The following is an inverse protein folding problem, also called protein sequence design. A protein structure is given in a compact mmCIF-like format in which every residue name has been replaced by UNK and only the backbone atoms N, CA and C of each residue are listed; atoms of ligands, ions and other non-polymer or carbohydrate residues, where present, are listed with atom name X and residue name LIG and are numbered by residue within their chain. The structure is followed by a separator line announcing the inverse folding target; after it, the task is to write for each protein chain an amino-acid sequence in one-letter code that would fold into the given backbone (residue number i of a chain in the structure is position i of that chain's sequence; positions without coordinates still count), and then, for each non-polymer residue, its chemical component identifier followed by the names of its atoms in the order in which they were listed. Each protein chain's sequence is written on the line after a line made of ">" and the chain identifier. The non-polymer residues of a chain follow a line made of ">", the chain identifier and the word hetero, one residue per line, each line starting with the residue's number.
data_IF_481847448726
#
_entry.id   IF_481847448726
#
_cell.length_a   1.000
_cell.length_b   1.000
_cell.length_c   1.000
_cell.angle_alpha   90.00
_cell.angle_beta   90.00
_cell.angle_gamma   90.00
#
_symmetry.space_group_name_H-M   'P 1'
#
loop_
_entity.id
_entity.type
_entity.pdbx_description
1 polymer ?
#
# COMPACT_ATOMS: atom_id res chain seq x y z
N UNK A 1 -1.07 -12.99 8.85
CA UNK A 1 -2.09 -13.02 8.37
C UNK A 1 -2.96 -13.80 9.10
N UNK A 2 -3.08 -14.06 10.36
CA UNK A 2 -4.28 -14.95 11.42
C UNK A 2 -4.62 -16.47 10.76
N UNK A 3 -4.13 -17.32 9.65
CA UNK A 3 -4.49 -18.18 9.24
C UNK A 3 -4.55 -17.98 8.39
N UNK A 4 -4.89 -16.95 7.35
CA UNK A 4 -5.85 -16.44 6.11
C UNK A 4 -4.74 -16.73 5.11
N UNK A 5 -5.20 -17.02 4.07
CA UNK A 5 -3.96 -16.76 2.65
C UNK A 5 -5.01 -15.03 1.92
N UNK A 6 -4.10 -14.08 1.08
CA UNK A 6 -4.10 -12.95 0.82
C UNK A 6 -5.65 -13.57 -0.75
N UNK A 7 -6.30 -12.65 -0.72
CA UNK A 7 -7.50 -12.75 -2.58
C UNK A 7 -6.87 -12.50 -3.31
N UNK A 8 -5.57 -11.71 -3.47
CA UNK A 8 -4.55 -11.36 -4.59
C UNK A 8 -3.14 -11.35 -3.93
N UNK A 9 -2.50 -11.42 -4.69
CA UNK A 9 -0.88 -11.15 -4.71
C UNK A 9 -0.45 -10.51 -6.15
N UNK A 10 -0.16 -9.25 -5.87
CA UNK A 10 0.74 -8.93 -7.13
C UNK A 10 2.42 -8.81 -7.18
N UNK A 11 2.80 -9.43 -8.38
CA UNK A 11 4.38 -9.55 -8.23
C UNK A 11 4.99 -9.11 -9.58
N UNK A 12 6.49 -9.13 -9.74
CA UNK A 12 7.32 -8.82 -11.23
C UNK A 12 6.79 -9.98 -12.04
N UNK A 13 7.13 -10.31 -13.06
CA UNK A 13 7.08 -11.25 -13.68
C UNK A 13 8.21 -12.15 -13.57
N UNK A 14 8.09 -12.99 -12.84
CA UNK A 14 9.30 -14.01 -12.26
C UNK A 14 8.99 -15.62 -11.91
N UNK A 15 9.29 -16.65 -12.49
CA UNK A 15 8.83 -17.95 -12.55
C UNK A 15 9.16 -18.77 -10.99
N UNK A 16 10.19 -18.39 -10.41
CA UNK A 16 10.20 -19.01 -8.83
C UNK A 16 9.11 -18.16 -8.07
N UNK A 17 9.25 -16.92 -8.10
CA UNK A 17 7.85 -15.91 -7.53
C UNK A 17 6.52 -16.78 -7.41
N UNK A 18 5.93 -17.03 -8.75
CA UNK A 18 4.75 -17.96 -8.85
C UNK A 18 4.85 -19.06 -8.96
N UNK A 19 6.07 -20.09 -9.00
CA UNK A 19 6.05 -21.28 -8.53
C UNK A 19 6.03 -21.57 -7.17
N UNK A 20 6.39 -20.21 -6.07
CA UNK A 20 6.47 -20.28 -4.63
C UNK A 20 4.93 -19.65 -4.50
N UNK A 21 4.06 -18.85 -5.16
CA UNK A 21 3.11 -18.19 -5.16
C UNK A 21 1.89 -19.61 -4.97
N UNK A 22 2.14 -20.16 -6.01
CA UNK A 22 1.38 -21.98 -6.54
C UNK A 22 1.41 -22.78 -5.41
N UNK A 23 2.76 -23.24 -4.94
CA UNK A 23 2.69 -24.02 -3.76
C UNK A 23 1.77 -23.15 -2.25
N UNK A 24 2.23 -21.97 -1.98
CA UNK A 24 1.97 -22.02 -0.42
C UNK A 24 0.49 -20.86 -0.79
N UNK A 25 0.28 -20.74 -1.28
CA UNK A 25 -1.51 -20.10 -1.81
C UNK A 25 -2.44 -20.04 -2.97
N UNK A 26 -2.07 -21.42 -2.89
CA UNK A 26 -3.19 -22.11 -4.63
C UNK A 26 -4.65 -21.40 -4.83
N UNK A 27 -5.05 -20.48 -3.95
CA UNK A 27 -6.23 -20.28 -4.02
C UNK A 27 -6.40 -18.83 -3.76
N UNK A 28 -5.01 -17.86 -4.28
CA UNK A 28 -4.76 -16.72 -4.43
C UNK A 28 -4.60 -16.50 -5.51
N UNK A 29 -5.31 -15.47 -6.10
CA UNK A 29 -5.04 -14.53 -7.52
C UNK A 29 -3.80 -13.95 -7.50
N UNK A 30 -2.86 -14.45 -8.75
CA UNK A 30 -1.50 -14.11 -9.08
C UNK A 30 -1.87 -13.49 -9.93
N UNK A 31 -1.58 -12.25 -9.84
CA UNK A 31 -1.26 -11.20 -11.28
C UNK A 31 0.38 -10.91 -11.35
N UNK A 32 0.61 -10.51 -12.45
CA UNK A 32 2.31 -9.84 -12.60
C UNK A 32 1.55 -8.16 -12.68
N UNK A 33 2.70 -7.56 -12.51
CA UNK A 33 3.05 -5.84 -11.79
C UNK A 33 2.78 -5.19 -13.44
N UNK A 34 1.79 -4.60 -14.16
CA UNK A 34 1.26 -4.05 -15.11
C UNK A 34 2.97 -3.00 -15.57
N UNK A 35 3.34 -2.17 -14.87
CA UNK A 35 4.44 -1.14 -14.62
C UNK A 35 5.37 -2.06 -15.28
N UNK A 36 5.97 -2.66 -14.60
CA UNK A 36 7.35 -3.76 -14.56
C UNK A 36 7.11 -4.48 -16.43
N UNK A 37 5.84 -5.11 -16.88
CA UNK A 37 5.39 -5.44 -18.22
C UNK A 37 5.70 -4.03 -18.77
N UNK A 38 5.20 -3.23 -18.62
CA UNK A 38 5.24 -2.01 -19.64
C UNK A 38 6.77 -1.27 -19.59
N UNK A 39 7.63 -1.49 -18.55
CA UNK A 39 9.04 -1.18 -19.07
C UNK A 39 9.72 -2.42 -19.53
N UNK A 40 9.37 -3.63 -19.30
CA UNK A 40 10.40 -4.75 -20.06
C UNK A 40 9.84 -4.47 -21.32
N UNK A 41 8.42 -4.05 -21.77
CA UNK A 41 8.61 -3.89 -23.46
C UNK A 41 9.23 -2.75 -23.97
N UNK A 42 9.25 -1.29 -22.86
CA UNK A 42 10.08 -0.74 -23.51
C UNK A 42 11.67 -1.16 -23.48
N UNK A 43 11.60 -1.59 -22.99
CA UNK A 43 13.17 -1.99 -22.97
C UNK A 43 13.71 -3.47 -24.37
N UNK A 44 12.80 -4.58 -24.27
CA UNK A 44 12.90 -5.04 -25.23
C UNK A 44 12.12 -4.95 -26.43
N UNK A 45 11.67 -4.05 -27.08
CA UNK A 45 10.94 -3.36 -27.87
C UNK A 45 11.51 -1.92 -28.15
N UNK A 46 13.04 -1.69 -27.27
CA UNK A 46 13.34 -0.16 -28.07
C UNK A 46 13.68 0.18 -29.09
N UNK A 47 13.78 -0.77 -30.06
CA UNK A 47 14.27 -0.61 -31.39
C UNK A 47 13.05 -0.28 -32.06
N UNK A 48 11.32 -0.98 -31.85
CA UNK A 48 10.31 -1.00 -32.20
C UNK A 48 9.91 0.73 -31.87
N UNK A 49 9.42 0.90 -30.83
CA UNK A 49 9.48 2.18 -30.14
C UNK A 49 10.16 3.94 -31.16
N UNK A 50 11.76 3.19 -31.19
CA UNK A 50 12.22 4.00 -32.39
C UNK A 50 11.74 4.54 -33.56
N UNK A 51 11.63 3.20 -33.82
CA UNK A 51 11.08 3.63 -35.33
C UNK A 51 9.76 3.83 -35.82
N UNK A 52 9.03 3.29 -34.81
CA UNK A 52 7.58 3.56 -35.17
C UNK A 52 6.48 4.28 -33.64
N UNK A 53 6.49 5.80 -33.76
CA UNK A 53 6.58 6.78 -32.86
C UNK A 53 5.04 6.56 -32.02
N UNK A 54 3.97 5.71 -32.80
CA UNK A 54 2.73 5.53 -32.45
C UNK A 54 2.25 4.03 -31.72
N UNK A 55 4.00 3.06 -31.58
CA UNK A 55 3.62 1.66 -31.09
C UNK A 55 3.13 2.18 -29.37
N UNK A 56 3.90 2.87 -28.90
CA UNK A 56 3.28 3.10 -27.00
C UNK A 56 2.06 3.61 -26.95
N UNK A 57 1.40 4.01 -27.87
CA UNK A 57 -0.05 4.58 -27.33
C UNK A 57 -0.95 3.75 -28.54
N UNK A 58 -0.44 2.89 -29.18
CA UNK A 58 -1.26 1.51 -29.87
C UNK A 58 -0.83 0.72 -28.81
N UNK A 59 -0.17 0.06 -28.64
CA UNK A 59 0.24 -1.03 -27.33
C UNK A 59 -0.86 -0.91 -25.86
N UNK A 60 -0.65 1.07 -25.18
CA UNK A 60 -1.00 1.14 -23.85
C UNK A 60 -2.89 1.15 -24.32
N UNK A 61 -2.97 1.67 -25.69
CA UNK A 61 -4.65 1.19 -26.15
C UNK A 61 -5.52 -0.16 -26.09
N UNK A 62 -4.75 -0.94 -26.75
CA UNK A 62 -4.75 -2.41 -26.67
C UNK A 62 -4.28 -3.02 -24.93
N UNK A 63 -3.86 -2.53 -24.22
CA UNK A 63 -4.22 -3.32 -23.18
C UNK A 63 -5.15 -2.35 -22.11
N UNK A 64 -5.14 -1.05 -21.72
CA UNK A 64 -6.05 -0.61 -20.85
C UNK A 64 -7.54 -0.12 -21.44
N UNK A 65 -7.64 -0.50 -23.07
CA UNK A 65 -8.76 0.75 -23.18
C UNK A 65 -9.77 -0.58 -24.17
N UNK A 66 -9.11 -1.47 -24.18
CA UNK A 66 -10.30 -2.96 -24.55
C UNK A 66 -11.22 -3.09 -23.44
N UNK A 67 -12.59 -3.36 -23.65
CA UNK A 67 -13.59 -3.60 -22.83
C UNK A 67 -14.28 -4.92 -22.54
N UNK A 68 -13.63 -5.85 -23.15
CA UNK A 68 -13.78 -7.03 -24.01
C UNK A 68 -12.70 -8.41 -24.25
N UNK A 69 -13.27 -9.63 -23.72
CA UNK A 69 -11.74 -10.53 -24.07
C UNK A 69 -11.57 -10.76 -25.29
N UNK A 70 -12.53 -10.17 -26.54
CA UNK A 70 -12.19 -10.59 -27.82
C UNK A 70 -12.18 -9.57 -28.60
N UNK A 71 -12.20 -7.81 -27.99
CA UNK A 71 -11.76 -7.06 -28.24
C UNK A 71 -10.13 -6.96 -27.70
N UNK A 72 -9.67 -7.36 -26.93
CA UNK A 72 -8.32 -7.59 -26.34
C UNK A 72 -7.30 -8.35 -27.42
N UNK A 73 -8.28 -9.15 -27.68
CA UNK A 73 -8.13 -10.40 -28.64
C UNK A 73 -7.43 -10.20 -29.93
N UNK A 74 -8.70 -9.43 -30.25
CA UNK A 74 -8.61 -9.15 -32.05
C UNK A 74 -7.16 -7.70 -31.48
N UNK A 75 -7.69 -6.59 -30.83
CA UNK A 75 -6.88 -6.02 -31.11
C UNK A 75 -5.34 -6.22 -30.63
N UNK A 76 -4.72 -7.10 -29.86
CA UNK A 76 -3.56 -7.60 -29.44
C UNK A 76 -2.85 -8.38 -31.13
N UNK A 77 -3.92 -9.27 -31.91
CA UNK A 77 -3.41 -9.67 -32.80
C UNK A 77 -3.64 -8.50 -34.07
N UNK A 78 -3.88 -7.36 -33.94
CA UNK A 78 -4.02 -6.30 -34.77
C UNK A 78 -2.74 -5.45 -35.08
N UNK A 79 -2.11 -5.58 -33.17
CA UNK A 79 -0.89 -4.91 -32.73
C UNK A 79 0.19 -5.53 -33.30
N UNK A 80 0.48 -6.99 -33.26
CA UNK A 80 1.44 -8.03 -33.19
C UNK A 80 1.86 -7.59 -34.87
N UNK A 81 0.84 -7.98 -35.82
CA UNK A 81 1.07 -8.06 -37.00
C UNK A 81 1.15 -6.48 -37.82
N UNK A 82 0.80 -5.38 -37.24
CA UNK A 82 1.24 -4.51 -37.99
C UNK A 82 2.59 -3.74 -37.49
N UNK A 83 3.29 -4.05 -36.69
CA UNK A 83 4.82 -4.11 -36.27
C UNK A 83 5.77 -5.27 -36.34
N UNK A 84 5.19 -6.07 -36.73
CA UNK A 84 6.09 -7.09 -37.38
C UNK A 84 6.46 -7.84 -36.10
N UNK A 85 5.69 -8.11 -35.33
CA UNK A 85 6.17 -9.01 -33.80
C UNK A 85 5.87 -10.19 -33.57
N UNK A 86 5.19 -10.49 -34.23
CA UNK A 86 4.61 -12.65 -34.29
C UNK A 86 5.70 -13.39 -34.09
N UNK A 87 6.90 -13.19 -34.26
CA UNK A 87 7.93 -14.22 -33.91
C UNK A 87 9.07 -13.88 -32.57
N UNK A 88 8.32 -12.39 -31.86
CA UNK A 88 9.16 -12.19 -30.98
C UNK A 88 8.85 -13.12 -29.54
N UNK A 89 10.25 -13.16 -29.35
CA UNK A 89 9.66 -14.66 -28.21
C UNK A 89 9.36 -14.26 -27.08
N UNK A 90 9.74 -13.02 -26.57
CA UNK A 90 9.70 -12.24 -25.14
C UNK A 90 7.99 -11.98 -25.35
N UNK A 91 7.38 -11.36 -26.29
CA UNK A 91 5.44 -10.89 -26.77
C UNK A 91 5.01 -11.88 -26.84
N UNK A 92 5.43 -13.24 -27.28
CA UNK A 92 5.09 -14.63 -26.76
C UNK A 92 4.62 -14.81 -25.76
N UNK A 93 5.78 -15.01 -24.70
CA UNK A 93 6.26 -15.22 -23.50
C UNK A 93 5.13 -14.30 -22.76
N UNK A 94 4.87 -13.21 -22.65
CA UNK A 94 3.79 -12.31 -21.62
C UNK A 94 2.89 -12.40 -22.47
N UNK A 95 2.19 -13.09 -23.92
CA UNK A 95 0.88 -13.03 -24.36
C UNK A 95 0.46 -14.30 -23.70
N UNK A 96 1.08 -15.22 -23.56
CA UNK A 96 0.80 -16.31 -22.97
C UNK A 96 0.43 -16.29 -21.40
N UNK A 97 1.10 -15.38 -20.81
CA UNK A 97 0.37 -15.08 -19.39
C UNK A 97 -0.30 -14.29 -19.61
N UNK A 98 -0.88 -13.72 -20.29
CA UNK A 98 -2.33 -12.82 -20.58
C UNK A 98 -3.23 -12.40 -18.87
N UNK A 99 -3.53 -13.62 -18.95
CA UNK A 99 -4.93 -13.82 -17.78
C UNK A 99 -3.87 -13.59 -16.17
N UNK A 100 -3.04 -13.21 -16.39
CA UNK A 100 -2.14 -12.99 -14.93
C UNK A 100 -2.02 -11.54 -14.87
N UNK A 101 -2.48 -10.95 -16.57
CA UNK A 101 -1.13 -9.03 -16.16
C UNK A 101 -2.47 -8.29 -17.18
N UNK A 102 -3.12 -8.39 -18.11
CA UNK A 102 -4.21 -7.77 -18.76
C UNK A 102 -5.58 -7.31 -18.16
N UNK A 103 -5.80 -6.23 -18.33
CA UNK A 103 -6.91 -5.64 -17.04
C UNK A 103 -8.16 -6.53 -17.73
N UNK A 104 -8.21 -6.85 -18.91
CA UNK A 104 -9.96 -7.28 -18.93
C UNK A 104 -9.85 -8.46 -18.16
N UNK A 105 -8.87 -9.49 -18.14
CA UNK A 105 -8.89 -11.01 -17.02
C UNK A 105 -8.54 -10.78 -15.97
N UNK A 106 -8.66 -9.82 -15.18
CA UNK A 106 -8.33 -9.43 -13.71
C UNK A 106 -9.36 -8.63 -13.30
N UNK A 107 -10.75 -8.09 -13.95
CA UNK A 107 -11.61 -7.57 -12.85
C UNK A 107 -12.17 -8.48 -12.57
N UNK A 108 -12.72 -9.70 -12.39
CA UNK A 108 -13.14 -10.71 -11.44
C UNK A 108 -13.19 -11.25 -10.00
N UNK A 109 -12.00 -10.02 -9.84
CA UNK A 109 -10.87 -10.54 -8.27
C UNK A 109 -10.59 -9.26 -7.70
N UNK A 110 -10.90 -8.66 -6.14
CA UNK A 110 -10.44 -7.97 -5.68
C UNK A 110 -9.19 -7.69 -5.47
N UNK A 111 -8.38 -6.56 -6.32
CA UNK A 111 -7.06 -6.36 -6.06
C UNK A 111 -7.12 -5.02 -5.26
N UNK A 112 -7.96 -4.42 -4.94
CA UNK A 112 -7.87 -2.94 -4.14
C UNK A 112 -7.32 -1.87 -4.77
N UNK A 113 -6.87 -2.03 -6.38
CA UNK A 113 -6.74 -0.60 -6.90
C UNK A 113 -8.17 0.33 -7.26
N UNK A 114 -7.96 1.61 -6.98
CA UNK A 114 -8.92 2.27 -7.55
C UNK A 114 -9.39 2.78 -8.95
N UNK A 115 -8.44 2.15 -9.30
CA UNK A 115 -8.99 2.02 -11.09
C UNK A 115 -8.56 0.73 -12.29
N UNK A 116 -8.92 -0.24 -12.86
CA UNK A 116 -8.68 -0.98 -13.89
C UNK A 116 -7.28 -0.68 -14.56
N UNK A 117 -7.43 0.73 -15.03
CA UNK A 117 -6.86 1.64 -16.18
C UNK A 117 -5.26 2.31 -15.31
N UNK A 118 -5.70 2.61 -14.44
CA UNK A 118 -4.37 3.13 -13.64
C UNK A 118 -2.92 2.94 -13.57
N UNK A 119 -2.60 3.29 -14.46
CA UNK A 119 -0.83 3.35 -13.66
C UNK A 119 -0.71 2.55 -11.86
N UNK A 120 -0.17 1.14 -11.89
CA UNK A 120 0.43 0.72 -11.10
C UNK A 120 1.67 1.45 -10.90
N UNK A 121 1.79 2.92 -9.73
CA UNK A 121 3.06 3.38 -8.99
C UNK A 121 3.88 2.64 -9.04
N UNK A 122 5.33 3.16 -9.76
CA UNK A 122 6.17 1.76 -9.33
C UNK A 122 6.95 1.90 -8.21
N UNK A 123 7.64 1.08 -7.52
CA UNK A 123 8.24 0.76 -6.26
C UNK A 123 9.48 2.30 -6.32
N UNK A 124 9.53 2.64 -7.38
CA UNK A 124 10.43 4.13 -7.56
C UNK A 124 9.61 4.79 -7.04
N UNK A 125 8.53 5.26 -7.18
CA UNK A 125 7.64 6.34 -6.62
C UNK A 125 7.77 6.44 -4.98
N UNK A 126 7.95 5.51 -4.43
CA UNK A 126 8.10 5.31 -3.27
C UNK A 126 9.83 5.98 -2.39
N UNK A 127 10.43 5.49 -3.56
CA UNK A 127 11.79 6.23 -3.25
C UNK A 127 12.33 7.63 -4.17
N UNK A 128 11.37 7.85 -4.70
CA UNK A 128 12.06 8.84 -5.73
C UNK A 128 12.12 10.46 -4.85
N UNK A 129 13.15 11.29 -5.51
CA UNK A 129 13.64 12.17 -4.39
C UNK A 129 14.86 11.84 -3.33
N UNK A 130 14.93 10.51 -2.90
CA UNK A 130 15.64 10.01 -1.89
C UNK A 130 16.63 8.78 -2.21
N UNK A 131 16.01 7.74 -3.13
CA UNK A 131 17.59 7.14 -3.75
C UNK A 131 17.87 7.38 -5.36
N UNK A 132 19.30 7.34 -5.49
CA UNK A 132 19.54 7.62 -6.59
C UNK A 132 20.81 6.31 -7.09
N UNK A 133 21.56 6.14 -8.29
CA UNK A 133 22.55 5.15 -9.23
C UNK A 133 23.33 5.83 -7.92
N UNK A 134 23.74 7.04 -7.69
CA UNK A 134 24.97 7.01 -6.66
C UNK A 134 24.82 7.05 -5.20
N UNK A 135 23.72 6.32 -4.60
CA UNK A 135 23.55 6.45 -3.44
C UNK A 135 24.32 4.86 -2.80
N UNK A 136 24.99 5.26 -1.96
CA UNK A 136 26.13 4.01 -1.17
C UNK A 136 24.91 3.60 -0.33
N UNK A 137 25.29 2.10 -0.21
CA UNK A 137 24.43 1.50 1.39
C UNK A 137 24.88 2.03 2.32
N UNK A 138 24.90 2.70 2.85
CA UNK A 138 24.72 3.38 4.10
C UNK A 138 24.48 4.86 4.11
N UNK A 139 24.71 5.25 2.76
CA UNK A 139 23.27 6.52 2.66
C UNK A 139 21.93 5.64 2.50
N UNK A 140 21.96 4.61 1.78
CA UNK A 140 20.63 3.98 1.62
C UNK A 140 19.86 3.65 2.63
N UNK A 141 20.35 2.96 3.80
CA UNK A 141 19.44 2.89 5.07
C UNK A 141 18.99 4.20 5.48
N UNK A 142 20.28 5.49 5.85
CA UNK A 142 19.38 6.90 6.22
C UNK A 142 18.25 7.65 5.25
N UNK A 143 17.72 7.10 4.09
CA UNK A 143 17.33 7.98 3.45
C UNK A 143 16.49 6.97 2.88
N UNK A 144 16.19 5.47 3.15
CA UNK A 144 14.63 4.96 3.52
C UNK A 144 14.17 5.43 4.85
N UNK A 145 15.01 5.35 6.05
CA UNK A 145 14.40 6.13 7.11
C UNK A 145 13.13 6.86 6.76
N UNK A 146 14.48 8.45 6.57
CA UNK A 146 13.25 9.67 5.98
C UNK A 146 12.27 8.94 5.37
N UNK A 147 12.48 8.08 3.60
CA UNK A 147 11.15 7.77 2.82
C UNK A 147 9.82 7.29 3.99
N UNK A 148 10.17 6.25 5.13
CA UNK A 148 9.29 6.04 5.37
C UNK A 148 8.63 6.87 6.48
N UNK A 149 9.60 7.93 7.38
CA UNK A 149 9.11 8.96 8.08
C UNK A 149 8.20 9.86 7.14
N UNK A 150 8.77 10.41 6.18
CA UNK A 150 7.62 11.28 5.16
C UNK A 150 6.41 10.86 4.97
N UNK A 151 5.99 9.51 4.27
CA UNK A 151 5.24 8.20 3.89
C UNK A 151 4.38 8.29 5.50
N UNK A 152 4.49 8.08 6.41
CA UNK A 152 4.19 8.00 8.08
C UNK A 152 3.21 9.44 8.31
N UNK A 153 3.94 10.45 7.96
CA UNK A 153 3.60 12.16 8.16
C UNK A 153 2.30 12.48 7.00
N UNK A 154 2.92 11.46 5.91
CA UNK A 154 1.47 11.83 5.04
C UNK A 154 0.17 11.06 5.28
N UNK A 155 0.59 10.25 6.22
CA UNK A 155 -0.53 9.62 6.60
C UNK A 155 -1.06 9.94 7.47
N UNK A 156 -0.27 10.43 8.08
CA UNK A 156 -1.07 10.70 9.91
C UNK A 156 -1.90 12.49 9.33
N UNK A 157 -1.56 13.36 8.41
CA UNK A 157 -2.15 14.01 7.58
C UNK A 157 -3.30 13.97 7.28
N UNK A 158 -3.21 12.58 5.94
CA UNK A 158 -4.65 12.28 5.45
C UNK A 158 -5.60 11.63 6.65
N UNK A 159 -4.92 11.11 7.97
CA UNK A 159 -6.37 10.60 8.62
C UNK A 159 -6.78 11.96 9.23
N UNK A 160 -5.78 12.97 9.60
CA UNK A 160 -6.22 13.56 10.40
C UNK A 160 -7.37 14.84 9.35
N UNK A 161 -6.73 14.68 8.43
CA UNK A 161 -7.64 15.55 7.53
C UNK A 161 -9.35 14.91 7.28
N UNK A 162 -9.20 13.39 7.23
CA UNK A 162 -10.73 12.61 6.81
C UNK A 162 -11.39 12.47 8.44
N UNK A 163 -10.64 12.59 9.74
CA UNK A 163 -11.37 13.23 10.91
C UNK A 163 -11.82 14.60 11.25
N UNK A 164 -11.35 15.35 10.76
CA UNK A 164 -11.43 16.72 11.09
C UNK A 164 -11.84 17.71 9.76
N UNK A 165 -11.72 17.15 8.45
CA UNK A 165 -12.65 18.46 7.41
C UNK A 165 -13.67 17.34 6.96
N UNK A 166 -14.77 18.01 7.26
CA UNK A 166 -16.31 17.41 6.34
C UNK A 166 -15.93 17.76 4.76
N UNK A 167 -16.04 16.85 4.17
CA UNK A 167 -16.18 17.21 2.80
C UNK A 167 -17.27 17.59 1.97
N UNK A 168 -16.97 18.37 0.93
CA UNK A 168 -17.74 19.43 0.13
C UNK A 168 -18.74 18.28 -0.89
N UNK A 169 -19.99 18.06 -0.82
CA UNK A 169 -21.16 17.59 -1.43
C UNK A 169 -20.79 17.97 -2.67
N UNK A 170 -21.16 17.27 -3.84
CA UNK A 170 -21.67 18.20 -5.05
C UNK A 170 -23.19 17.79 -5.51
N UNK A 171 -24.15 16.88 -4.66
CA UNK A 171 -25.21 16.84 -5.09
C UNK A 171 -26.07 16.76 -3.61
N UNK A 172 -27.31 16.85 -3.96
CA UNK A 172 -28.04 16.78 -2.63
C UNK A 172 -28.56 15.35 -1.83
N UNK A 173 -27.72 14.41 -2.93
CA UNK A 173 -28.51 13.04 -2.82
C UNK A 173 -27.70 12.19 -1.32
N UNK A 174 -28.96 11.80 -0.24
CA UNK A 174 -28.77 11.24 0.85
C UNK A 174 -27.34 9.79 0.74
N UNK A 175 -27.56 9.52 -0.56
CA UNK A 175 -26.14 8.23 -0.85
C UNK A 175 -24.71 8.79 -0.69
N UNK A 176 -25.05 10.03 -1.50
CA UNK A 176 -23.35 11.05 -1.06
C UNK A 176 -22.94 11.51 0.47
N UNK A 177 -24.18 11.76 1.12
CA UNK A 177 -23.90 12.42 2.64
C UNK A 177 -23.28 10.78 3.07
N UNK A 178 -23.97 9.92 3.21
CA UNK A 178 -24.02 8.62 3.81
C UNK A 178 -22.57 8.12 3.38
N UNK A 179 -21.93 8.43 2.16
CA UNK A 179 -20.83 7.56 1.73
C UNK A 179 -19.55 8.81 2.67
N UNK A 180 -19.96 10.29 2.36
CA UNK A 180 -18.98 10.79 3.27
C UNK A 180 -18.80 10.56 4.50
N UNK A 181 -19.81 10.27 5.36
CA UNK A 181 -19.69 10.13 6.66
C UNK A 181 -18.70 8.98 7.05
N UNK A 182 -19.02 7.65 5.85
CA UNK A 182 -18.46 6.51 6.38
C UNK A 182 -17.02 6.41 5.43
N UNK A 183 -16.69 6.99 4.86
CA UNK A 183 -15.29 6.67 3.29
C UNK A 183 -14.13 7.39 3.95
N UNK A 184 -13.09 7.38 3.76
CA UNK A 184 -12.11 7.61 4.18
C UNK A 184 -11.94 9.05 3.24
N UNK A 185 -11.61 9.96 3.69
CA UNK A 185 -11.89 11.34 2.47
C UNK A 185 -11.32 11.09 1.18
N UNK A 186 -10.26 10.45 0.84
CA UNK A 186 -9.89 9.80 -0.36
C UNK A 186 -10.32 9.08 -1.07
N UNK A 187 -11.01 8.00 -0.36
CA UNK A 187 -12.31 7.20 -0.90
C UNK A 187 -13.52 7.75 -1.35
N UNK A 188 -13.90 8.61 -0.55
CA UNK A 188 -15.07 9.47 -0.48
C UNK A 188 -14.70 10.42 -1.64
N UNK A 189 -13.78 11.14 -2.15
CA UNK A 189 -13.56 11.75 -3.27
C UNK A 189 -13.74 10.96 -4.33
N UNK A 190 -13.32 9.35 -4.62
CA UNK A 190 -13.80 8.64 -5.92
C UNK A 190 -15.08 8.07 -6.07
N UNK A 191 -15.21 7.99 -4.87
CA UNK A 191 -16.74 7.47 -4.82
C UNK A 191 -17.71 8.95 -5.70
N UNK A 192 -17.75 9.99 -5.24
CA UNK A 192 -18.24 11.28 -5.40
C UNK A 192 -17.95 11.39 -6.80
N UNK A 193 -17.01 11.12 -7.82
CA UNK A 193 -16.52 10.86 -9.34
C UNK A 193 -17.88 10.25 -9.74
N UNK A 194 -17.31 8.96 -9.25
CA UNK A 194 -18.18 7.76 -10.09
C UNK A 194 -19.72 8.32 -9.81
N UNK A 195 -20.50 8.89 -8.53
CA UNK A 195 -21.95 9.11 -8.40
C UNK A 195 -21.94 10.58 -9.59
N UNK A 196 -21.38 11.23 -9.05
CA UNK A 196 -21.51 12.47 -9.81
C UNK A 196 -21.53 11.91 -11.78
N UNK A 197 -20.26 11.11 -11.68
CA UNK A 197 -20.63 10.40 -13.46
C UNK A 197 -21.70 10.01 -13.93
N UNK A 198 -22.42 9.44 -12.98
CA UNK A 198 -24.13 8.84 -13.13
C UNK A 198 -24.39 10.03 -14.27
N UNK A 199 -24.49 11.68 -13.63
CA UNK A 199 -25.41 12.48 -14.24
C UNK A 199 -24.91 12.41 -16.14
N UNK A 200 -24.08 11.82 -16.45
CA UNK A 200 -23.53 11.39 -17.91
C UNK A 200 -24.23 10.20 -18.97
N UNK A 201 -24.76 9.12 -17.83
CA UNK A 201 -25.56 8.26 -18.12
C UNK A 201 -27.11 8.10 -18.15
N UNK A 202 -27.50 7.24 -19.33
CA UNK A 202 -28.97 6.52 -19.30
C UNK A 202 -29.01 5.17 -18.37
N UNK A 203 -30.37 5.18 -17.65
CA UNK A 203 -30.11 3.47 -17.60
C UNK A 203 -31.43 2.53 -17.95
N UNK A 204 -31.82 2.18 -19.00
CA UNK A 204 -33.09 1.83 -19.31
C UNK A 204 -33.36 0.48 -19.24
N UNK A 205 -34.13 0.05 -18.41
CA UNK A 205 -34.71 -1.54 -18.46
C UNK A 205 -35.04 -2.22 -19.58
N UNK A 206 -34.24 -3.06 -19.03
CA UNK A 206 -34.09 -4.51 -20.21
C UNK A 206 -34.70 -5.44 -20.29
N UNK A 207 -34.57 -6.98 -20.23
CA UNK A 207 -34.77 -8.27 -19.67
C UNK A 207 -35.17 -8.04 -18.11
N UNK A 208 -36.39 -9.02 -17.82
CA UNK A 208 -37.14 -8.70 -16.36
C UNK A 208 -37.29 -10.26 -16.46
N UNK A 209 -36.68 -10.98 -15.64
CA UNK A 209 -37.09 -12.36 -15.50
C UNK A 209 -37.31 -12.71 -13.91
N UNK A 210 -38.33 -11.96 -13.35
CA UNK A 210 -38.68 -11.25 -11.75
C UNK A 210 -38.04 -11.08 -10.80
N UNK A 211 -36.92 -12.30 -10.90
CA UNK A 211 -35.97 -12.04 -9.65
C UNK A 211 -34.84 -10.65 -10.04
N UNK A 212 -34.13 -11.10 -11.11
CA UNK A 212 -33.09 -10.18 -11.57
C UNK A 212 -33.75 -9.35 -12.83
N UNK A 213 -33.49 -7.77 -12.15
CA UNK A 213 -33.53 -6.82 -13.76
C UNK A 213 -32.45 -6.56 -14.27
N UNK A 214 -32.48 -6.58 -15.84
CA UNK A 214 -31.23 -6.15 -16.50
C UNK A 214 -31.23 -5.03 -16.95
N UNK A 215 -30.46 -4.23 -16.61
CA UNK A 215 -30.42 -2.61 -17.04
C UNK A 215 -29.93 -2.74 -18.02
N UNK A 216 -29.79 -1.81 -19.33
CA UNK A 216 -28.92 -1.34 -20.36
C UNK A 216 -28.29 -0.03 -19.84
N UNK A 217 -26.89 0.60 -19.48
CA UNK A 217 -26.68 1.40 -19.13
C UNK A 217 -25.61 2.26 -20.12
N UNK A 218 -25.76 3.33 -20.93
CA UNK A 218 -24.73 3.45 -21.52
C UNK A 218 -24.96 5.24 -21.68
N UNK A 219 -23.39 5.57 -22.21
CA UNK A 219 -23.12 7.26 -21.95
C UNK A 219 -24.01 7.88 -22.89
N UNK A 220 -24.40 9.08 -23.00
CA UNK A 220 -25.60 9.60 -24.07
C UNK A 220 -24.44 9.84 -25.18
N UNK A 221 -25.09 9.47 -25.92
CA UNK A 221 -24.42 9.34 -27.24
C UNK A 221 -23.84 8.09 -27.94
N UNK A 222 -23.84 7.47 -26.84
CA UNK A 222 -22.63 6.26 -27.40
C UNK A 222 -23.01 4.96 -26.63
N UNK A 223 -24.39 4.70 -27.57
CA UNK A 223 -25.23 3.59 -27.04
C UNK A 223 -24.86 2.10 -27.61
N UNK A 224 -23.54 2.23 -28.62
CA UNK A 224 -22.84 1.39 -29.08
C UNK A 224 -21.93 0.95 -28.01
N UNK A 225 -21.71 1.47 -26.32
CA UNK A 225 -21.00 0.95 -25.68
C UNK A 225 -21.88 0.81 -24.35
N UNK A 226 -22.82 0.13 -24.06
CA UNK A 226 -23.55 0.33 -23.36
C UNK A 226 -23.01 -1.22 -22.53
N UNK A 227 -22.91 -0.55 -21.29
CA UNK A 227 -22.79 -1.54 -19.96
C UNK A 227 -24.39 -1.71 -19.06
N UNK A 228 -23.99 -3.45 -18.93
CA UNK A 228 -25.01 -4.28 -18.04
C UNK A 228 -25.05 -4.39 -16.94
N UNK A 229 -26.20 -3.70 -16.48
CA UNK A 229 -26.40 -4.02 -14.75
C UNK A 229 -27.31 -5.21 -14.38
N UNK A 230 -27.39 -6.27 -13.59
CA UNK A 230 -28.20 -6.72 -12.97
C UNK A 230 -28.20 -6.51 -11.70
N UNK A 231 -29.77 -6.50 -11.39
CA UNK A 231 -30.07 -6.06 -10.18
C UNK A 231 -31.05 -7.23 -9.40
N UNK A 232 -30.61 -7.72 -8.57
CA UNK A 232 -31.56 -8.67 -7.81
C UNK A 232 -32.30 -7.81 -6.72
N UNK A 233 -33.65 -7.10 -7.17
CA UNK A 233 -34.37 -5.69 -5.99
C UNK A 233 -34.62 -6.67 -4.13
N UNK A 234 -34.72 -7.34 -4.47
CA UNK A 234 -35.03 -8.40 -3.01
C UNK A 234 -33.50 -8.35 -2.43
N UNK A 235 -32.67 -8.58 -2.92
CA UNK A 235 -31.12 -8.92 -2.43
C UNK A 235 -30.55 -7.50 -1.74
N UNK A 236 -31.17 -6.47 -2.91
CA UNK A 236 -30.53 -4.99 -3.33
C UNK A 236 -29.22 -5.32 -3.74
N UNK A 237 -28.97 -6.22 -4.18
CA UNK A 237 -27.49 -6.74 -5.02
C UNK A 237 -27.60 -6.28 -6.62
N UNK A 238 -26.24 -5.53 -6.94
CA UNK A 238 -26.17 -4.85 -8.81
C UNK A 238 -25.09 -5.87 -8.96
N UNK A 239 -24.22 -6.57 -9.72
CA UNK A 239 -23.33 -6.67 -10.63
C UNK A 239 -23.29 -5.97 -11.88
N UNK A 240 -22.41 -5.77 -12.09
CA UNK A 240 -22.10 -5.14 -13.52
C UNK A 240 -20.94 -5.63 -14.38
N UNK A 241 -21.28 -5.57 -16.15
CA UNK A 241 -20.19 -6.03 -16.78
C UNK A 241 -18.68 -5.27 -16.62
N UNK A 242 -18.86 -4.16 -16.15
CA UNK A 242 -17.55 -3.61 -15.98
C UNK A 242 -16.68 -3.77 -14.86
N UNK A 243 -17.19 -4.74 -14.01
CA UNK A 243 -16.28 -5.17 -12.73
C UNK A 243 -15.72 -4.69 -12.18
N UNK A 244 -15.80 -3.18 -12.08
CA UNK A 244 -15.19 -2.50 -11.15
C UNK A 244 -15.56 -2.43 -9.51
N UNK A 245 -16.89 -3.38 -8.62
CA UNK A 245 -16.99 -3.33 -7.88
C UNK A 245 -15.91 -4.41 -7.15
N UNK A 246 -16.21 -5.82 -7.92
CA UNK A 246 -15.48 -6.56 -8.28
C UNK A 246 -13.62 -6.70 -7.94
N UNK A 247 -13.36 -5.88 -8.90
CA UNK A 247 -11.88 -5.25 -8.89
C UNK A 247 -11.44 -4.82 -7.59
N UNK A 248 -12.13 -2.96 -7.36
CA UNK A 248 -11.79 -2.26 -6.39
C UNK A 248 -12.78 -2.32 -5.21
N UNK A 249 -13.94 -2.69 -5.21
CA UNK A 249 -14.86 -2.57 -3.89
C UNK A 249 -15.28 -1.12 -4.09
N UNK A 250 -15.65 -0.41 -4.85
CA UNK A 250 -16.69 0.58 -4.95
C UNK A 250 -17.41 0.23 -6.22
N UNK A 251 -18.40 0.82 -6.09
CA UNK A 251 -19.65 1.06 -6.92
C UNK A 251 -19.40 1.89 -8.17
N UNK A 252 -18.98 1.21 -9.01
CA UNK A 252 -19.00 2.06 -10.29
C UNK A 252 -20.11 2.89 -10.65
N UNK A 253 -20.50 4.32 -11.60
CA UNK A 253 -21.65 5.02 -12.16
C UNK A 253 -22.76 4.23 -13.15
N UNK A 254 -22.42 2.90 -13.27
CA UNK A 254 -23.13 2.03 -13.79
C UNK A 254 -24.03 1.92 -12.99
N UNK A 255 -23.75 0.75 -11.84
CA UNK A 255 -24.51 1.09 -10.32
C UNK A 255 -25.31 1.89 -9.97
N UNK A 256 -24.45 2.95 -10.14
CA UNK A 256 -25.10 3.88 -9.44
C UNK A 256 -25.84 4.95 -10.21
N UNK A 257 -25.66 4.26 -11.23
CA UNK A 257 -26.93 5.15 -12.47
C UNK A 257 -28.01 4.33 -12.10
N UNK A 258 -28.13 2.87 -12.44
CA UNK A 258 -29.45 2.15 -11.92
C UNK A 258 -29.75 2.14 -10.74
N UNK A 259 -29.22 2.33 -9.63
CA UNK A 259 -29.50 2.52 -7.84
C UNK A 259 -30.19 4.10 -8.11
N UNK A 260 -30.36 4.76 -9.05
CA UNK A 260 -30.88 6.39 -9.25
C UNK A 260 -31.99 6.11 -9.66
N UNK A 261 -32.21 5.38 -10.58
CA UNK A 261 -33.89 5.27 -11.58
C UNK A 261 -34.44 3.75 -10.73
N UNK A 262 -33.92 3.27 -9.99
CA UNK A 262 -34.75 2.33 -9.14
C UNK A 262 -35.55 2.81 -7.60
N UNK A 263 -34.60 4.13 -7.24
CA UNK A 263 -34.81 4.99 -6.16
C UNK A 263 -34.28 4.49 -5.21
N UNK A 264 -33.14 3.91 -5.15
CA UNK A 264 -32.22 3.28 -3.90
C UNK A 264 -31.13 4.81 -3.53
N UNK A 265 -31.94 5.00 -2.45
CA UNK A 265 -31.34 6.42 -1.80
C UNK A 265 -30.16 6.08 -1.17
N UNK A 266 -29.57 5.34 -0.58
CA UNK A 266 -27.90 4.96 0.23
C UNK A 266 -27.63 3.45 -0.08
N UNK A 267 -26.27 3.93 0.38
CA UNK A 267 -25.17 2.44 -0.30
C UNK A 267 -25.72 0.90 0.55
N UNK A 268 -26.38 -0.01 0.30
CA UNK A 268 -26.50 -1.06 0.75
C UNK A 268 -25.04 -1.51 1.74
N UNK A 269 -25.25 -2.23 2.81
CA UNK A 269 -24.43 -2.82 3.42
C UNK A 269 -23.13 -3.26 2.68
N UNK A 270 -23.78 -4.47 2.05
CA UNK A 270 -22.63 -5.43 1.62
C UNK A 270 -21.85 -4.56 0.19
N UNK A 271 -21.63 -3.52 -0.06
CA UNK A 271 -21.25 -2.48 -0.63
C UNK A 271 -20.49 -1.75 0.03
N UNK A 272 -20.61 -1.43 1.57
CA UNK A 272 -19.34 -0.69 2.52
C UNK A 272 -18.00 -1.73 2.91
N UNK A 273 -17.13 -1.81 2.18
CA UNK A 273 -16.04 -2.50 2.72
C UNK A 273 -15.34 -1.47 3.70
N UNK A 274 -15.10 -2.28 4.67
CA UNK A 274 -14.41 -2.14 5.91
C UNK A 274 -13.05 -1.41 5.35
N UNK A 275 -12.48 -1.61 4.99
CA UNK A 275 -11.09 -1.36 4.36
C UNK A 275 -10.88 0.25 3.88
N UNK A 276 -12.05 0.48 3.34
CA UNK A 276 -12.87 1.75 2.40
C UNK A 276 -13.08 2.90 3.65
N UNK A 277 -13.19 2.30 4.85
CA UNK A 277 -14.00 3.14 6.36
C UNK A 277 -13.32 4.04 6.78
N UNK A 278 -13.47 5.31 7.85
CA UNK A 278 -12.82 5.42 8.53
C UNK A 278 -12.50 4.69 9.32
N UNK A 279 -13.09 3.93 9.79
CA UNK A 279 -13.09 2.85 10.75
C UNK A 279 -12.28 1.41 10.49
N UNK A 280 -10.95 1.46 9.52
CA UNK A 280 -10.88 0.77 8.77
C UNK A 280 -9.13 -0.02 9.67
N UNK A 281 -9.16 0.58 10.85
CA UNK A 281 -7.88 0.71 11.68
C UNK A 281 -8.59 -0.14 13.19
N UNK A 282 -9.70 0.03 13.08
CA UNK A 282 -10.83 -0.25 14.45
C UNK A 282 -10.70 -1.75 15.25
N UNK A 283 -10.94 -2.37 14.37
CA UNK A 283 -10.70 -3.81 14.79
C UNK A 283 -9.38 -4.62 15.12
N UNK A 284 -8.18 -4.16 14.41
CA UNK A 284 -6.84 -4.24 14.66
C UNK A 284 -6.71 -5.07 15.89
N UNK A 285 -7.52 -3.75 16.50
CA UNK A 285 -6.63 -3.38 17.83
C UNK A 285 -7.41 -4.55 19.19
N UNK A 286 -8.73 -5.06 18.71
CA UNK A 286 -9.47 -5.84 19.32
C UNK A 286 -9.13 -7.18 19.78
N UNK A 287 -8.56 -8.18 18.14
CA UNK A 287 -8.33 -9.42 17.99
C UNK A 287 -6.72 -9.51 18.73
N UNK A 288 -6.24 -8.79 18.72
CA UNK A 288 -4.30 -8.51 19.33
C UNK A 288 -4.68 -8.38 20.83
N UNK A 289 -5.77 -8.30 20.93
CA UNK A 289 -5.80 -8.08 23.16
C UNK A 289 -6.33 -9.86 23.63
N UNK A 290 -6.55 -10.63 22.51
CA UNK A 290 -6.91 -12.01 22.87
C UNK A 290 -6.10 -13.14 22.95
N UNK A 291 -4.24 -13.15 22.71
CA UNK A 291 -3.77 -13.75 22.57
C UNK A 291 -2.16 -13.50 23.26
N UNK A 292 -2.17 -14.19 24.42
CA UNK A 292 -1.26 -13.52 25.39
C UNK A 292 0.28 -14.42 25.39
N UNK A 293 0.45 -14.34 23.82
CA UNK A 293 2.04 -15.62 23.81
C UNK A 293 2.36 -14.38 22.65
N UNK A 294 2.74 -13.01 22.04
CA UNK A 294 3.63 -12.53 21.60
C UNK A 294 3.49 -10.92 22.11
N UNK A 295 3.78 -10.75 23.27
CA UNK A 295 3.57 -9.37 24.27
C UNK A 295 5.19 -8.47 24.20
N UNK A 296 5.84 -9.37 23.49
CA UNK A 296 7.47 -8.98 23.37
C UNK A 296 7.77 -8.21 22.11
N UNK A 297 6.75 -8.39 20.87
CA UNK A 297 7.44 -7.85 19.97
C UNK A 297 6.58 -6.48 18.99
N UNK A 298 5.75 -6.19 19.83
CA UNK A 298 4.55 -5.35 19.67
C UNK A 298 4.92 -3.81 20.15
N UNK A 299 6.20 -3.46 20.55
CA UNK A 299 6.24 -2.71 21.39
C UNK A 299 6.75 -1.22 20.64
N UNK A 300 7.10 -1.15 19.16
CA UNK A 300 7.86 0.06 18.57
C UNK A 300 6.93 1.69 18.87
N UNK A 301 7.86 2.86 18.81
CA UNK A 301 7.02 4.04 19.28
C UNK A 301 5.92 4.39 18.85
N UNK A 302 5.99 4.07 17.38
CA UNK A 302 4.81 3.83 16.45
C UNK A 302 3.71 3.45 16.51
N UNK A 303 3.42 2.60 17.60
CA UNK A 303 2.52 1.58 17.55
C UNK A 303 2.00 2.00 18.65
N UNK A 304 2.11 2.52 20.19
CA UNK A 304 2.33 3.43 21.40
C UNK A 304 1.89 4.61 21.07
N UNK A 305 2.68 5.36 20.07
CA UNK A 305 1.94 6.53 19.97
C UNK A 305 0.56 6.82 18.97
N UNK A 306 0.60 6.18 18.47
CA UNK A 306 -1.00 5.92 17.26
C UNK A 306 -2.08 5.41 18.18
N UNK A 307 -1.51 4.33 19.24
CA UNK A 307 -2.41 3.75 20.17
C UNK A 307 -3.39 4.84 20.89
N UNK A 308 -1.55 5.49 21.94
CA UNK A 308 -2.45 6.56 22.99
C UNK A 308 -3.22 7.79 21.97
N UNK A 309 -2.63 8.34 20.85
CA UNK A 309 -3.45 9.00 19.87
C UNK A 309 -4.96 8.43 19.46
N UNK A 310 -5.33 7.45 19.05
CA UNK A 310 -6.55 6.69 18.84
C UNK A 310 -7.44 7.00 20.28
N UNK A 311 -6.84 6.35 21.40
CA UNK A 311 -7.82 6.31 22.37
C UNK A 311 -7.80 7.72 23.22
N UNK A 312 -6.63 8.76 23.19
CA UNK A 312 -7.31 10.33 23.53
C UNK A 312 -8.18 10.78 22.51
N UNK A 313 -8.31 10.51 21.17
CA UNK A 313 -9.60 11.10 20.14
C UNK A 313 -10.70 10.37 20.71
N UNK A 314 -10.68 9.51 21.48
CA UNK A 314 -12.20 9.22 21.95
C UNK A 314 -13.20 9.87 22.46
N UNK A 315 -12.21 10.53 23.56
CA UNK A 315 -12.88 11.31 24.64
C UNK A 315 -13.23 13.07 23.50
N UNK A 316 -12.86 12.85 22.49
CA UNK A 316 -13.13 14.17 21.38
C UNK A 316 -14.38 14.22 21.40
N UNK A 317 -14.95 12.90 21.23
CA UNK A 317 -16.81 13.11 21.27
C UNK A 317 -17.14 13.75 22.33
N UNK A 318 -16.96 13.84 23.24
CA UNK A 318 -17.27 14.26 24.86
C UNK A 318 -18.00 16.37 24.79
N UNK A 319 -17.07 16.85 23.59
CA UNK A 319 -17.47 18.10 23.42
C UNK A 319 -18.90 18.14 22.38
N UNK A 320 -19.34 17.21 22.90
CA UNK A 320 -21.63 17.27 22.04
C UNK A 320 -22.42 18.03 22.84
N UNK A 321 -21.81 18.33 24.61
CA UNK A 321 -22.21 19.09 25.51
C UNK A 321 -21.33 19.32 26.35
N UNK A 322 -21.75 20.44 26.94
CA UNK A 322 -20.78 20.86 28.00
C UNK A 322 -20.20 20.15 29.15
N UNK A 323 -21.73 19.29 30.08
CA UNK A 323 -21.44 18.27 30.55
C UNK A 323 -20.04 17.04 30.66
N UNK A 324 -20.77 16.59 28.95
CA UNK A 324 -19.30 15.68 28.84
C UNK A 324 -18.02 16.28 28.30
N UNK A 325 -18.40 17.58 27.77
CA UNK A 325 -16.97 18.30 27.33
C UNK A 325 -16.11 17.89 29.06
N UNK A 326 -16.49 18.67 30.43
CA UNK A 326 -15.55 18.94 31.46
C UNK A 326 -15.45 17.49 31.86
N UNK A 327 -16.63 16.07 31.60
CA UNK A 327 -16.06 15.03 32.38
C UNK A 327 -14.94 14.52 31.53
N UNK A 328 -14.77 14.74 30.07
CA UNK A 328 -13.71 14.17 29.44
C UNK A 328 -12.48 15.25 29.47
N UNK A 329 -12.63 16.29 29.67
CA UNK A 329 -11.49 17.39 29.85
C UNK A 329 -10.50 16.83 31.24
N UNK A 330 -11.61 16.78 32.52
CA UNK A 330 -11.09 16.09 33.42
C UNK A 330 -10.35 14.97 33.74
N UNK A 331 -11.30 14.03 32.62
CA UNK A 331 -10.28 12.88 32.86
C UNK A 331 -8.77 12.38 32.22
N UNK A 332 -8.71 13.53 31.20
CA UNK A 332 -7.78 13.61 30.27
C UNK A 332 -6.78 14.60 31.05
N UNK A 333 -6.67 15.20 32.06
CA UNK A 333 -6.22 15.97 33.19
C UNK A 333 -5.55 15.03 33.94
N UNK A 334 -6.77 14.37 34.54
CA UNK A 334 -5.81 13.18 35.35
C UNK A 334 -5.11 12.18 34.65
N UNK A 335 -5.44 11.61 33.77
CA UNK A 335 -4.32 10.91 32.95
C UNK A 335 -2.98 11.67 32.51
N UNK A 336 -2.96 12.65 32.63
CA UNK A 336 -1.96 13.59 32.11
C UNK A 336 -0.88 13.57 33.39
N UNK A 337 -1.47 13.80 34.96
CA UNK A 337 -0.95 13.87 35.74
C UNK A 337 -0.38 12.41 36.45
N UNK A 338 -0.96 11.53 36.04
CA UNK A 338 -0.44 9.92 36.10
C UNK A 338 0.99 9.52 35.83
N UNK A 339 0.84 10.11 34.07
CA UNK A 339 1.63 9.74 33.41
C UNK A 339 3.03 11.11 33.80
N UNK A 340 2.80 12.04 34.17
CA UNK A 340 3.55 13.24 34.20
C UNK A 340 4.79 12.44 35.85
N UNK A 341 3.75 11.92 36.52
CA UNK A 341 4.44 10.93 37.73
C UNK A 341 4.47 9.70 37.79
N UNK A 342 4.84 9.13 36.27
CA UNK A 342 5.03 8.08 36.20
C UNK A 342 6.73 7.83 36.60
N UNK A 343 7.43 6.59 36.95
CA UNK A 343 9.00 6.91 37.50
C UNK A 343 10.06 6.88 35.63
N UNK A 344 10.51 8.20 35.99
CA UNK A 344 11.56 7.99 34.39
C UNK A 344 12.29 7.10 35.19
N UNK A 345 12.85 5.99 34.07
CA UNK A 345 13.49 5.21 34.11
C UNK A 345 14.93 5.80 33.56
N UNK A 346 15.44 6.52 34.40
CA UNK A 346 17.33 7.05 33.81
C UNK A 346 17.73 5.78 34.25
N UNK A 347 18.57 5.11 33.46
CA UNK A 347 19.50 4.00 32.92
C UNK A 347 20.37 4.01 33.92
N UNK A 348 20.72 4.62 35.29
CA UNK A 348 21.90 3.91 35.66
C UNK A 348 21.98 2.58 35.79
N UNK A 349 23.21 2.01 34.89
CA UNK A 349 23.84 1.16 34.83
C UNK A 349 24.52 0.63 36.63
N UNK A 350 23.90 -0.16 36.84
CA UNK A 350 24.30 -0.78 38.53
C UNK A 350 25.38 -1.89 38.48
N UNK A 351 26.57 -2.03 37.77
CA UNK A 351 27.57 -2.88 38.26
C UNK A 351 27.67 -2.45 39.45
N UNK A 352 27.66 -4.32 40.33
CA UNK A 352 28.83 -4.60 41.63
C UNK A 352 28.75 -5.99 41.93
N UNK A 353 30.00 -6.53 42.14
CA UNK A 353 30.25 -7.92 42.65
C UNK A 353 30.86 -8.45 41.96
N UNK A 354 32.22 -8.83 42.84
CA UNK A 354 33.05 -9.02 43.68
C UNK A 354 34.09 -9.45 43.35
N UNK A 355 35.24 -9.24 44.18
CA UNK A 355 35.66 -8.24 45.56
C UNK A 355 37.47 -8.44 45.44
N UNK A 356 37.79 -6.78 45.84
CA UNK A 356 39.17 -6.80 47.06
C UNK A 356 40.06 -7.41 46.32
N UNK A 357 41.25 -6.21 46.62
CA UNK A 357 42.85 -6.70 45.99
C UNK A 357 43.85 -5.24 45.74
N UNK A 358 44.17 -4.74 46.86
CA UNK A 358 44.82 -4.01 47.73
C UNK A 358 46.29 -3.56 46.52
N UNK A 359 46.38 -1.75 47.28
CA UNK A 359 47.88 -1.22 47.29
C UNK A 359 49.03 -0.57 45.97
N UNK A 360 48.78 0.35 45.88
CA UNK A 360 50.43 1.22 46.43
C UNK A 360 50.65 1.44 44.38
N UNK A 361 51.73 2.64 44.51
CA UNK A 361 52.53 2.62 43.63
C UNK A 361 52.63 3.68 42.52
N UNK A 362 52.50 4.96 43.25
CA UNK A 362 53.47 6.31 42.41
C UNK A 362 53.85 6.45 41.25
N UNK A 363 53.57 7.28 40.73
CA UNK A 363 54.58 8.46 40.40
C UNK A 363 55.39 8.45 38.93
N UNK A 364 54.96 9.49 38.00
CA UNK A 364 55.87 10.12 37.19
C UNK A 364 57.04 9.78 36.49
N UNK A 365 56.81 10.41 35.05
CA UNK A 365 57.99 11.26 34.36
C UNK A 365 59.45 10.46 33.99
N UNK A 366 59.21 10.84 32.73
CA UNK A 366 60.14 11.69 31.57
C UNK A 366 61.34 11.28 30.58
N UNK A 367 61.28 11.83 29.26
CA UNK A 367 61.63 12.22 27.96
C UNK A 367 62.58 11.14 27.42
N UNK A 368 62.65 11.79 26.09
CA UNK A 368 63.59 11.97 25.08
C UNK A 368 64.15 10.65 24.51
N UNK A 369 63.58 10.64 22.96
CA UNK A 369 64.14 10.67 21.38
C UNK A 369 65.89 10.01 20.85
N UNK A 370 64.92 10.06 19.73
CA UNK A 370 65.61 9.62 18.69
C UNK A 370 66.13 7.96 17.98
N UNK A 371 66.42 7.96 16.74
CA UNK A 371 66.54 6.52 16.36
C UNK A 371 65.85 6.08 15.10
N UNK A 372 65.94 6.46 14.12
CA UNK A 372 65.97 5.35 12.80
C UNK A 372 66.32 4.53 12.32
N UNK A 373 65.81 3.11 12.01
CA UNK A 373 65.63 2.85 10.81
C UNK A 373 64.77 1.53 10.64
N UNK A 374 64.87 1.18 9.39
CA UNK A 374 63.88 0.17 8.53
C UNK A 374 63.62 -1.02 8.82
N UNK A 375 62.69 -1.90 8.56
CA UNK A 375 62.91 -3.26 9.49
C UNK A 375 60.95 -3.83 9.22
N UNK A 376 60.39 -4.34 8.24
CA UNK A 376 59.40 -4.85 7.94
C UNK A 376 59.47 -6.33 8.57
N UNK A 377 58.34 -6.38 9.80
CA UNK A 377 57.79 -7.24 10.53
C UNK A 377 56.22 -7.27 10.92
N UNK A 378 55.82 -8.46 10.22
CA UNK A 378 54.17 -8.22 10.80
C UNK A 378 53.64 -8.50 12.09
N UNK A 379 53.12 -7.43 12.81
CA UNK A 379 52.30 -7.36 13.90
C UNK A 379 51.34 -8.99 13.82
N UNK A 380 52.22 -10.22 14.60
CA UNK A 380 51.76 -11.51 14.41
C UNK A 380 51.44 -11.41 16.05
N UNK A 381 49.36 -11.31 15.82
CA UNK A 381 48.84 -11.33 17.18
C UNK A 381 48.86 -12.26 17.81
N UNK A 382 49.13 -12.05 18.99
CA UNK A 382 49.14 -13.63 19.77
C UNK A 382 47.86 -14.43 19.66
N UNK A 383 47.73 -15.27 20.03
CA UNK A 383 46.58 -16.54 19.75
C UNK A 383 45.52 -15.91 20.71
N UNK A 384 45.67 -15.05 22.00
CA UNK A 384 44.78 -15.10 22.85
C UNK A 384 44.05 -13.69 22.18
N UNK A 385 45.19 -12.62 21.26
CA UNK A 385 44.86 -11.58 20.74
C UNK A 385 43.65 -11.93 19.43
N UNK A 386 44.18 -12.80 18.75
CA UNK A 386 43.23 -12.83 17.50
C UNK A 386 41.72 -14.16 18.07
N UNK A 387 41.64 -15.06 19.37
CA UNK A 387 40.69 -14.93 19.81
C UNK A 387 39.97 -14.16 20.44
N UNK A 388 40.61 -13.21 21.18
CA UNK A 388 40.14 -12.19 21.62
C UNK A 388 39.23 -11.20 20.24
N UNK A 389 40.00 -10.95 19.30
CA UNK A 389 39.42 -10.21 18.05
C UNK A 389 38.35 -11.27 17.50
N UNK A 390 38.23 -12.41 17.31
CA UNK A 390 37.28 -13.71 17.12
C UNK A 390 36.06 -13.49 17.76
N UNK A 391 36.22 -13.13 19.19
CA UNK A 391 34.80 -12.81 20.21
C UNK A 391 34.49 -11.63 19.82
N UNK A 392 35.05 -10.51 19.60
CA UNK A 392 34.45 -9.15 19.17
C UNK A 392 33.97 -9.23 17.88
N UNK A 393 34.16 -10.12 16.82
CA UNK A 393 33.99 -9.90 15.54
C UNK A 393 32.60 -10.60 15.46
N UNK A 394 32.47 -12.03 16.33
CA UNK A 394 31.55 -12.52 16.24
C UNK A 394 30.67 -11.78 17.16
N UNK A 395 30.53 -11.81 18.39
CA UNK A 395 29.40 -10.27 19.14
C UNK A 395 29.17 -9.10 17.70
N UNK A 396 29.60 -8.72 17.34
CA UNK A 396 29.17 -7.94 15.88
C UNK A 396 28.14 -8.54 15.04
N UNK A 397 28.48 -9.54 14.52
CA UNK A 397 28.22 -10.27 13.50
C UNK A 397 27.11 -11.00 13.82
N UNK A 398 26.36 -11.03 15.54
CA UNK A 398 25.45 -11.60 16.57
C UNK A 398 24.46 -10.55 15.98
N UNK A 399 24.99 -9.36 16.50
CA UNK A 399 24.39 -8.20 16.41
C UNK A 399 24.08 -7.29 15.58
N UNK A 400 24.48 -7.94 14.15
CA UNK A 400 24.59 -7.25 12.74
C UNK A 400 23.13 -8.32 12.22
N UNK A 401 23.20 -9.96 12.63
CA UNK A 401 22.19 -10.34 12.14
C UNK A 401 21.04 -10.08 13.42
N UNK A 402 21.01 -10.03 14.87
CA UNK A 402 19.82 -9.72 15.19
C UNK A 402 19.18 -8.18 14.53
N UNK A 403 19.77 -7.68 14.47
CA UNK A 403 19.36 -6.37 13.64
C UNK A 403 18.83 -6.12 12.47
N UNK A 404 19.53 -7.44 11.47
CA UNK A 404 19.25 -8.04 9.73
C UNK A 404 18.18 -8.92 10.27
N UNK A 405 17.61 -9.27 11.30
CA UNK A 405 16.69 -10.18 11.52
C UNK A 405 15.09 -9.37 12.22
N UNK A 406 15.28 -8.34 13.44
CA UNK A 406 14.40 -7.16 13.21
C UNK A 406 14.01 -6.23 12.00
N UNK A 407 14.98 -6.26 11.03
CA UNK A 407 14.73 -5.84 9.50
C UNK A 407 13.96 -6.45 8.76
N UNK A 408 14.41 -8.11 8.72
CA UNK A 408 13.49 -9.23 7.78
C UNK A 408 12.02 -9.17 8.77
N UNK A 409 11.95 -9.07 9.90
CA UNK A 409 10.86 -9.33 10.60
C UNK A 409 9.97 -8.08 10.54
N UNK A 410 10.43 -7.19 10.37
CA UNK A 410 9.63 -5.95 10.22
C UNK A 410 9.20 -5.62 8.39
N UNK A 411 9.99 -6.33 7.21
CA UNK A 411 9.16 -6.82 6.09
C UNK A 411 8.45 -7.32 5.68
N UNK A 412 8.27 -8.51 7.12
CA UNK A 412 7.05 -9.57 6.82
C UNK A 412 6.09 -9.33 7.94
N UNK A 413 6.51 -8.12 8.89
CA UNK A 413 4.94 -8.06 9.53
C UNK A 413 4.47 -6.20 9.15
N UNK A 414 4.94 -6.21 8.58
CA UNK A 414 4.14 -4.75 7.41
C UNK A 414 3.23 -5.39 6.42
N UNK A 415 2.08 -5.15 6.47
CA UNK A 415 1.00 -5.79 6.03
C UNK A 415 1.32 -5.91 4.31
N UNK A 416 0.96 -7.65 3.51
CA UNK A 416 1.66 -7.24 1.93
C UNK A 416 0.60 -6.52 1.58
N UNK A 417 1.15 -5.28 0.92
CA UNK A 417 0.73 -4.26 0.51
C UNK A 417 1.39 -3.63 -0.87
N UNK A 418 0.28 -3.68 -1.95
CA UNK A 418 0.81 -3.28 -3.11
C UNK A 418 -0.54 -3.42 -4.13
N UNK A 419 -0.45 -2.58 -4.67
CA UNK A 419 0.41 -1.40 -5.11
C UNK A 419 -0.11 -0.12 -4.39
N UNK A 420 -0.13 0.97 -3.85
CA UNK A 420 -0.70 1.80 -2.78
C UNK A 420 -0.65 3.02 -3.85
N UNK A 421 -1.23 3.17 -4.78
CA UNK A 421 -1.54 4.41 -5.80
C UNK A 421 -1.57 5.76 -5.45
N UNK A 422 -1.00 7.16 -5.64
CA UNK A 422 -0.19 8.03 -5.34
C UNK A 422 -1.09 9.10 -5.20
N UNK A 423 -0.15 10.26 -4.55
CA UNK A 423 -0.17 11.51 -4.38
C UNK A 423 -0.49 11.87 -6.14
N UNK A 424 -1.52 13.01 -6.18
CA UNK A 424 -1.17 13.61 -7.72
C UNK A 424 -0.36 14.85 -7.28
N UNK A 425 1.15 15.05 -7.79
CA UNK A 425 1.86 16.32 -8.08
C UNK A 425 1.35 16.89 -9.77
N UNK A 426 0.49 17.82 -9.60
CA UNK A 426 -0.01 18.70 -10.88
C UNK A 426 1.68 18.97 -11.56
N UNK A 427 2.06 19.09 -12.60
CA UNK A 427 2.94 19.66 -13.78
C UNK A 427 2.09 19.78 -15.27
N UNK A 428 2.04 20.81 -15.10
CA UNK A 428 1.56 21.91 -16.24
C UNK A 428 1.96 23.35 -16.06
N UNK A 429 2.99 24.39 -16.87
CA UNK A 429 3.56 23.71 -18.06
C UNK A 429 4.16 24.98 -18.03
N UNK A 430 5.84 25.21 -19.03
CA UNK A 430 6.30 26.29 -18.75
C UNK A 430 5.89 26.86 -20.26
N UNK A 431 5.36 28.27 -19.97
CA UNK A 431 5.19 28.96 -21.21
C UNK A 431 6.43 29.47 -21.92
N UNK A 432 6.13 29.82 -23.27
CA UNK A 432 7.45 29.77 -24.22
C UNK A 432 8.43 28.88 -24.68
#
# INVERSE_FOLDING_TARGET
>A
MSGRHPVSITTDHDAVIQSAIMQVFPQTRHRFCKWHIFKKCQEKLSHVFLKHPTFEADFHKCVNLTESIDEFESCWLSLVDRYDLRDHEWLQTVYSARRQWVPVYLRDTFFAEMSITQRSDSMNSYFDGYVNASTNLSQFFKLYEKALESRNEKEVKADFETMNTAPVLKTPSPMEKQASELYTKKIFMRFQEELVGTLTFTASKGDDDGEIITYQVAKFGEDHKAYYVKLNVLEMMATCSCQMFEFSGLLCRHVLAVFRVTNVLTLPSHYILKRWTRNAKSSVMLEERSSDVYTNYLESHTVRYNTLRHEAFKFVDGAKSSETYDIALDALKEAAKKVAHAPKNDGKTMVNGHVRGNLAGGASRIHYASGDHEGSSGQHLSEDDMDKKIRELTNELQCANRKCEVYRANLLSGPCFGPWMDLGCGFDSPEA
#
